data_IF_254657327637
#
_entry.id   IF_254657327637
#
_cell.length_a   1.000
_cell.length_b   1.000
_cell.length_c   1.000
_cell.angle_alpha   90.00
_cell.angle_beta   90.00
_cell.angle_gamma   90.00
#
_symmetry.space_group_name_H-M   'P 1'
#
loop_
_entity.id
_entity.type
_entity.pdbx_description
1 polymer ?
#
# COMPACT_ATOMS: atom_id res chain seq x y z
N UNK A 1 -40.46 6.69 -65.01
CA UNK A 1 -40.66 7.11 -63.57
C UNK A 1 -40.34 6.46 -62.49
N UNK A 2 -38.77 6.74 -61.78
CA UNK A 2 -38.22 5.72 -61.19
C UNK A 2 -38.31 6.32 -60.07
N UNK A 3 -38.80 5.99 -58.38
CA UNK A 3 -38.55 6.63 -57.30
C UNK A 3 -37.62 6.74 -56.08
N UNK A 4 -36.54 7.45 -55.92
CA UNK A 4 -36.07 7.77 -54.63
C UNK A 4 -35.47 6.90 -54.67
N UNK A 5 -33.98 7.60 -54.24
CA UNK A 5 -32.73 7.06 -53.46
C UNK A 5 -32.87 7.12 -51.91
N UNK A 6 -32.51 5.82 -51.28
CA UNK A 6 -32.30 6.19 -49.80
C UNK A 6 -31.27 6.39 -49.54
N UNK A 7 -30.63 7.01 -48.92
CA UNK A 7 -29.58 7.66 -48.21
C UNK A 7 -29.51 6.82 -47.15
N UNK A 8 -28.15 5.90 -46.48
CA UNK A 8 -28.55 5.17 -45.38
C UNK A 8 -27.98 6.53 -44.26
N UNK A 9 -28.87 6.50 -43.51
CA UNK A 9 -28.39 7.40 -42.30
C UNK A 9 -27.69 6.63 -40.95
N UNK A 10 -25.97 7.48 -41.27
CA UNK A 10 -25.07 7.12 -40.67
C UNK A 10 -25.92 6.76 -38.80
N UNK A 11 -25.43 5.39 -38.36
CA UNK A 11 -26.14 5.29 -36.89
C UNK A 11 -24.91 6.16 -36.21
N UNK A 12 -25.04 7.02 -35.12
CA UNK A 12 -24.41 7.67 -34.38
C UNK A 12 -23.48 6.60 -33.49
N UNK A 13 -22.49 6.58 -33.35
CA UNK A 13 -21.73 5.34 -32.60
C UNK A 13 -22.12 6.18 -30.91
N UNK A 14 -22.57 5.19 -30.33
CA UNK A 14 -22.73 6.05 -29.04
C UNK A 14 -21.09 5.94 -28.24
N UNK A 15 -20.68 7.00 -28.06
CA UNK A 15 -19.11 7.04 -27.27
C UNK A 15 -19.80 7.28 -25.80
N UNK A 16 -19.61 5.60 -25.58
CA UNK A 16 -18.84 5.26 -24.03
C UNK A 16 -17.99 5.64 -23.70
N UNK A 17 -17.72 7.02 -22.95
CA UNK A 17 -16.95 7.39 -21.96
C UNK A 17 -16.66 6.39 -21.17
N UNK A 18 -15.35 5.42 -20.97
CA UNK A 18 -14.98 4.88 -20.07
C UNK A 18 -14.61 5.76 -19.20
N UNK A 19 -14.68 5.87 -17.89
CA UNK A 19 -14.04 6.99 -17.05
C UNK A 19 -12.46 6.27 -17.16
N UNK A 20 -11.85 7.46 -17.40
CA UNK A 20 -10.16 7.29 -17.22
C UNK A 20 -10.26 6.59 -15.95
N UNK A 21 -9.58 5.02 -15.76
CA UNK A 21 -9.03 4.03 -14.86
C UNK A 21 -9.00 5.11 -13.63
N UNK A 22 -10.14 5.09 -12.79
CA UNK A 22 -10.38 6.02 -11.48
C UNK A 22 -9.45 4.85 -10.47
N UNK A 23 -8.22 5.60 -9.34
CA UNK A 23 -7.64 4.86 -9.02
C UNK A 23 -8.89 4.65 -7.72
N UNK A 24 -9.38 3.35 -7.74
CA UNK A 24 -10.42 2.50 -7.10
C UNK A 24 -9.38 2.15 -5.60
N UNK A 25 -8.50 1.20 -5.87
CA UNK A 25 -7.47 0.75 -4.88
C UNK A 25 -8.11 1.20 -3.41
N UNK A 26 -7.89 2.12 -3.31
CA UNK A 26 -8.04 2.49 -1.79
C UNK A 26 -9.34 2.07 -1.28
N UNK A 27 -10.61 2.56 -2.14
CA UNK A 27 -11.86 2.17 -1.69
C UNK A 27 -12.60 0.62 -1.45
N UNK A 28 -11.21 0.05 -2.65
CA UNK A 28 -11.15 -1.62 -2.57
C UNK A 28 -11.05 -2.13 -1.63
N UNK A 29 -9.78 -2.13 -1.04
CA UNK A 29 -8.88 -3.05 -0.08
C UNK A 29 -8.91 -1.98 1.12
N UNK A 30 -9.29 -1.19 1.67
CA UNK A 30 -9.23 -0.17 3.21
C UNK A 30 -10.45 -0.46 2.96
N UNK A 31 -10.83 -1.02 4.50
CA UNK A 31 -12.18 -1.46 5.14
C UNK A 31 -12.29 -0.01 5.91
N UNK A 32 -11.36 0.54 6.92
CA UNK A 32 -11.51 1.59 7.82
C UNK A 32 -11.72 3.01 7.31
N UNK A 33 -12.56 3.44 7.76
CA UNK A 33 -12.82 4.65 6.97
C UNK A 33 -12.39 5.59 7.25
N UNK A 34 -11.67 5.85 8.95
CA UNK A 34 -10.60 7.38 8.93
C UNK A 34 -9.57 7.27 7.84
N UNK A 35 -8.90 5.51 8.23
CA UNK A 35 -7.64 5.34 7.39
C UNK A 35 -7.86 5.62 5.84
N UNK A 36 -9.20 5.20 5.34
CA UNK A 36 -9.48 5.83 4.15
C UNK A 36 -9.38 6.94 3.34
N UNK A 37 -9.92 7.86 4.33
CA UNK A 37 -10.10 8.81 4.05
C UNK A 37 -8.64 9.68 4.15
N UNK A 38 -7.63 9.32 5.36
CA UNK A 38 -6.50 9.80 5.31
C UNK A 38 -5.85 9.60 3.72
N UNK A 39 -5.65 8.39 3.59
CA UNK A 39 -5.28 7.56 2.34
C UNK A 39 -5.49 8.46 0.65
N UNK A 40 -6.71 8.99 0.83
CA UNK A 40 -7.57 9.52 -0.36
C UNK A 40 -7.01 10.89 -0.40
N UNK A 41 -6.92 11.36 0.65
CA UNK A 41 -6.05 13.56 1.15
C UNK A 41 -4.94 13.36 0.87
N UNK A 42 -3.86 12.26 1.19
CA UNK A 42 -3.12 12.35 0.72
C UNK A 42 -2.26 11.87 -0.65
N UNK A 43 -3.54 11.40 -1.52
CA UNK A 43 -3.11 10.50 -2.67
C UNK A 43 -3.67 11.80 -3.78
N UNK A 44 -4.68 12.33 -3.26
CA UNK A 44 -5.09 13.87 -3.88
C UNK A 44 -4.04 14.84 -3.56
N UNK A 45 -3.33 14.92 -3.04
CA UNK A 45 -1.90 16.21 -2.75
C UNK A 45 -0.76 15.47 -4.07
N UNK A 46 -0.71 14.02 -3.66
CA UNK A 46 0.39 13.97 -4.53
C UNK A 46 -0.25 13.61 -5.83
N UNK A 47 -1.44 13.66 -6.45
CA UNK A 47 -2.20 13.34 -7.87
C UNK A 47 -0.87 13.76 -8.86
N UNK A 48 -0.36 14.84 -9.20
CA UNK A 48 0.53 15.17 -9.80
C UNK A 48 2.15 15.28 -9.47
N UNK A 49 2.47 14.30 -9.06
CA UNK A 49 3.82 13.87 -8.91
C UNK A 49 4.24 13.12 -9.72
N UNK A 50 5.50 13.00 -10.47
CA UNK A 50 5.63 12.20 -10.90
C UNK A 50 6.92 11.33 -10.67
N UNK A 51 7.44 11.76 -9.13
CA UNK A 51 8.39 10.99 -8.17
C UNK A 51 8.07 11.29 -7.10
N UNK A 52 7.58 10.15 -6.19
CA UNK A 52 7.61 10.18 -4.58
C UNK A 52 8.57 9.40 -4.27
N UNK A 53 8.73 9.84 -2.68
CA UNK A 53 9.87 9.05 -2.00
C UNK A 53 8.76 9.32 -0.84
N UNK A 54 8.97 7.80 -0.05
CA UNK A 54 8.44 7.26 1.41
C UNK A 54 9.54 6.59 2.27
N UNK A 55 9.25 6.82 3.25
CA UNK A 55 9.63 5.90 4.49
C UNK A 55 8.63 4.97 4.93
N UNK A 56 9.07 3.47 5.28
CA UNK A 56 7.62 2.84 5.89
C UNK A 56 8.57 2.25 6.71
N UNK A 57 7.82 1.49 7.94
CA UNK A 57 8.04 0.61 9.06
C UNK A 57 7.08 0.33 9.40
N UNK A 58 7.43 -1.15 9.97
CA UNK A 58 6.46 -2.03 10.73
C UNK A 58 7.12 -2.63 11.91
N UNK A 59 5.88 -2.32 13.01
CA UNK A 59 6.14 -2.81 14.06
C UNK A 59 5.41 -4.24 14.52
N UNK A 60 6.42 -5.13 15.34
CA UNK A 60 5.75 -5.87 16.24
C UNK A 60 6.01 -6.00 17.68
N UNK A 61 4.79 -5.80 18.48
CA UNK A 61 4.83 -5.42 19.67
C UNK A 61 4.16 -6.65 20.87
N UNK A 62 5.01 -7.51 21.12
CA UNK A 62 4.41 -8.46 22.46
C UNK A 62 3.17 -7.49 23.08
N UNK A 63 1.83 -7.65 23.17
CA UNK A 63 1.30 -6.76 24.09
C UNK A 63 1.69 -7.60 26.02
N UNK A 64 2.01 -6.62 26.30
CA UNK A 64 2.19 -7.58 28.19
C UNK A 64 1.07 -6.95 28.67
N UNK A 65 -0.02 -7.74 29.44
CA UNK A 65 -1.35 -7.74 29.90
C UNK A 65 -1.22 -6.44 31.05
N UNK A 66 -1.11 -5.10 30.79
CA UNK A 66 -1.13 -4.09 31.83
C UNK A 66 -2.03 -3.58 32.20
N UNK A 67 -3.57 -4.64 32.30
CA UNK A 67 -4.34 -4.18 32.90
C UNK A 67 -5.44 -5.00 33.40
N UNK A 68 -4.75 -5.27 34.78
CA UNK A 68 -5.57 -6.08 35.75
C UNK A 68 -7.32 -6.95 36.02
N UNK A 69 -7.90 -6.05 34.98
CA UNK A 69 -9.42 -6.36 34.84
C UNK A 69 -9.85 -6.96 33.78
N UNK A 70 -9.78 -8.17 33.44
CA UNK A 70 -10.11 -8.90 32.40
C UNK A 70 -9.34 -9.30 31.48
N UNK A 71 -9.04 -10.49 31.05
CA UNK A 71 -8.22 -11.10 29.77
C UNK A 71 -8.23 -12.70 30.84
N UNK A 72 -8.08 -13.32 29.70
CA UNK A 72 -7.86 -15.20 29.66
C UNK A 72 -6.15 -15.04 29.64
N UNK A 73 -5.94 -16.08 30.33
CA UNK A 73 -4.47 -16.15 30.98
C UNK A 73 -3.10 -16.50 29.62
N UNK A 74 -4.43 -17.35 28.62
CA UNK A 74 -3.91 -18.37 27.69
C UNK A 74 -3.90 -17.04 26.02
N UNK A 75 -4.70 -16.14 26.26
CA UNK A 75 -4.41 -15.22 25.05
C UNK A 75 -3.13 -14.30 25.25
N UNK A 76 -2.25 -14.26 24.61
CA UNK A 76 -1.40 -13.24 24.20
C UNK A 76 -1.74 -12.39 23.08
N UNK A 77 -2.18 -11.26 23.37
CA UNK A 77 -2.36 -10.50 22.10
C UNK A 77 -1.20 -9.95 21.43
N UNK A 78 -0.92 -10.00 20.30
CA UNK A 78 0.43 -9.44 19.38
C UNK A 78 0.14 -7.95 18.99
N UNK A 79 -0.18 -7.04 19.01
CA UNK A 79 -0.37 -6.05 18.08
C UNK A 79 0.82 -5.40 17.30
N UNK A 80 0.32 -5.29 15.93
CA UNK A 80 1.18 -4.80 14.87
C UNK A 80 1.41 -3.82 14.70
N UNK A 81 1.86 -2.28 14.32
CA UNK A 81 1.27 -1.12 13.37
C UNK A 81 2.16 -1.30 12.46
N UNK A 82 1.81 -0.71 11.05
CA UNK A 82 2.09 -0.65 9.93
C UNK A 82 2.01 1.06 9.85
N UNK A 83 3.43 1.85 9.24
CA UNK A 83 3.08 3.09 9.14
C UNK A 83 4.06 4.03 7.49
N UNK A 84 3.47 4.49 6.81
CA UNK A 84 4.71 5.56 6.24
C UNK A 84 4.43 6.78 6.25
N UNK A 85 5.52 7.50 5.74
CA UNK A 85 5.53 9.12 5.49
C UNK A 85 6.28 9.28 4.31
N UNK A 86 5.73 10.27 3.56
CA UNK A 86 6.39 11.04 2.57
C UNK A 86 7.74 12.08 2.81
N UNK A 87 8.50 11.46 1.95
CA UNK A 87 10.22 12.26 2.42
C UNK A 87 9.98 13.49 2.51
N UNK A 88 10.79 14.17 3.80
CA UNK A 88 10.36 15.36 4.11
C UNK A 88 8.84 16.08 3.91
N UNK A 89 8.07 15.31 4.51
CA UNK A 89 6.68 15.95 4.19
C UNK A 89 6.03 15.13 5.38
N UNK A 90 6.29 14.98 7.04
CA UNK A 90 5.35 14.22 7.62
C UNK A 90 4.47 14.53 7.83
N UNK A 91 3.74 15.58 7.58
CA UNK A 91 1.59 15.88 7.74
C UNK A 91 1.43 14.87 6.43
N UNK A 92 2.16 14.07 5.66
CA UNK A 92 1.87 13.32 4.71
C UNK A 92 2.25 12.30 5.42
N UNK A 93 1.41 11.47 6.22
CA UNK A 93 2.35 10.02 6.69
C UNK A 93 0.44 9.55 7.28
N UNK A 94 0.81 8.26 7.36
CA UNK A 94 -0.57 7.08 7.85
C UNK A 94 0.05 6.11 8.41
N UNK A 95 -0.62 5.76 9.13
CA UNK A 95 -0.28 4.36 10.44
C UNK A 95 -2.09 3.46 10.38
N UNK A 96 -1.52 2.35 10.41
CA UNK A 96 -2.64 1.10 10.54
C UNK A 96 -2.34 0.51 11.75
N UNK A 97 -3.14 -0.32 12.70
CA UNK A 97 -3.13 -1.65 13.22
C UNK A 97 -3.54 -2.71 12.39
N UNK A 98 -2.90 -3.91 12.81
CA UNK A 98 -3.04 -4.68 12.31
C UNK A 98 -3.23 -6.05 13.00
N UNK A 99 -4.43 -6.27 13.45
CA UNK A 99 -4.49 -7.41 14.18
C UNK A 99 -4.74 -9.00 13.50
N UNK A 100 -4.46 -9.91 14.32
CA UNK A 100 -4.58 -11.18 13.64
C UNK A 100 -3.10 -11.79 13.26
N UNK A 101 -2.52 -12.72 13.09
CA UNK A 101 -1.22 -13.40 12.38
C UNK A 101 -0.14 -12.70 12.45
N UNK A 102 0.88 -12.68 13.73
CA UNK A 102 1.44 -11.35 13.74
C UNK A 102 2.88 -12.14 12.83
N UNK A 103 3.73 -11.13 12.54
CA UNK A 103 4.84 -11.05 11.58
C UNK A 103 5.87 -9.71 11.19
N UNK A 104 6.82 -9.05 12.11
CA UNK A 104 6.57 -7.87 11.58
C UNK A 104 6.85 -7.86 10.06
N UNK A 105 8.03 -8.56 9.26
CA UNK A 105 7.55 -8.65 7.25
C UNK A 105 6.19 -8.52 6.96
N UNK A 106 5.16 -8.97 7.79
CA UNK A 106 4.04 -8.64 7.07
C UNK A 106 3.64 -7.45 8.03
N UNK A 107 3.87 -6.25 8.67
CA UNK A 107 3.53 -5.51 8.90
C UNK A 107 4.50 -4.37 7.95
N UNK A 108 5.70 -4.50 7.55
CA UNK A 108 6.51 -4.06 6.67
C UNK A 108 5.97 -4.19 5.76
N UNK A 109 5.08 -4.98 4.60
CA UNK A 109 4.84 -5.56 3.91
C UNK A 109 3.94 -4.62 3.82
N UNK A 110 3.10 -4.53 4.96
CA UNK A 110 1.92 -3.47 4.65
C UNK A 110 2.12 -2.09 4.67
N UNK A 111 2.85 -1.33 5.31
CA UNK A 111 3.29 -0.33 5.47
C UNK A 111 3.48 -0.17 4.16
N UNK A 112 4.81 -0.83 3.09
CA UNK A 112 4.90 -0.26 1.85
C UNK A 112 3.70 -0.33 1.00
N UNK A 113 2.73 -1.59 1.45
CA UNK A 113 1.76 -0.87 0.03
C UNK A 113 0.52 0.21 0.45
N UNK A 114 0.32 0.49 1.58
CA UNK A 114 -0.41 1.77 2.07
C UNK A 114 0.39 2.66 1.42
N UNK A 115 1.95 3.41 1.36
CA UNK A 115 2.86 3.79 0.51
C UNK A 115 2.24 3.77 -0.91
N UNK A 116 2.19 2.84 -1.45
CA UNK A 116 1.83 2.75 -2.75
C UNK A 116 0.60 3.23 -3.33
N UNK A 117 -0.76 2.93 -2.22
CA UNK A 117 -1.96 2.96 -2.49
C UNK A 117 -2.10 4.71 -2.75
N UNK A 118 -0.95 5.43 -2.04
CA UNK A 118 -1.13 6.84 -1.87
C UNK A 118 -0.34 7.24 -3.19
N UNK A 119 0.60 6.40 -3.68
CA UNK A 119 1.28 7.24 -5.36
C UNK A 119 0.61 7.11 -6.39
N UNK A 120 1.09 8.61 -7.27
CA UNK A 120 -0.22 8.46 -8.50
C UNK A 120 0.67 7.82 -9.48
N UNK A 121 -0.51 7.74 -10.40
CA UNK A 121 -0.42 6.72 -11.64
C UNK A 121 1.34 7.28 -12.02
N UNK A 122 1.89 6.21 -12.97
CA UNK A 122 3.13 6.32 -13.69
C UNK A 122 4.10 6.94 -13.58
N UNK A 123 4.41 6.79 -12.37
CA UNK A 123 5.08 7.63 -11.16
C UNK A 123 5.95 6.96 -10.69
N UNK A 124 7.65 7.63 -10.56
CA UNK A 124 8.68 6.65 -9.93
C UNK A 124 8.13 6.86 -8.39
N UNK A 125 8.48 5.27 -8.04
CA UNK A 125 8.40 5.76 -6.75
C UNK A 125 9.69 4.94 -5.89
N UNK A 126 10.24 5.77 -4.48
CA UNK A 126 11.16 4.99 -3.82
C UNK A 126 10.51 5.13 -2.83
N UNK A 127 11.25 3.67 -1.96
CA UNK A 127 10.99 3.77 -0.83
C UNK A 127 11.80 2.84 0.06
N UNK A 128 12.01 3.83 1.30
CA UNK A 128 12.87 3.81 2.01
C UNK A 128 12.54 2.93 3.24
N UNK A 129 13.57 1.63 3.13
CA UNK A 129 12.58 0.68 4.36
C UNK A 129 14.06 0.31 5.07
N UNK A 130 13.78 -0.33 6.13
CA UNK A 130 14.99 -1.07 6.96
C UNK A 130 14.57 -2.81 6.72
N UNK A 131 13.25 -2.78 6.67
CA UNK A 131 13.24 -4.85 6.48
C UNK A 131 14.10 -5.14 5.01
N UNK A 132 15.36 -5.87 5.09
CA UNK A 132 15.75 -6.43 4.32
C UNK A 132 14.94 -7.88 3.13
N UNK A 133 14.14 -8.24 4.55
CA UNK A 133 13.48 -9.49 4.14
C UNK A 133 11.77 -8.97 3.10
N UNK A 134 11.04 -7.44 3.59
CA UNK A 134 10.46 -7.30 2.63
C UNK A 134 11.01 -7.08 1.24
N UNK A 135 12.05 -6.23 1.36
CA UNK A 135 12.79 -5.97 -0.34
C UNK A 135 12.99 -7.24 -0.64
N UNK A 136 13.54 -8.52 -0.19
CA UNK A 136 13.49 -9.62 -0.77
C UNK A 136 12.07 -10.36 -1.32
N UNK A 137 11.23 -10.12 -0.79
CA UNK A 137 9.92 -10.72 -0.80
C UNK A 137 9.10 -10.37 -1.95
N UNK A 138 9.51 -8.97 -2.23
CA UNK A 138 8.95 -7.94 -3.66
C UNK A 138 9.70 -8.41 -4.54
N UNK A 139 11.00 -8.27 -4.14
CA UNK A 139 11.69 -8.69 -5.59
C UNK A 139 11.75 -9.89 -6.09
N UNK A 140 11.81 -10.86 -5.45
CA UNK A 140 11.62 -12.23 -5.84
C UNK A 140 10.31 -12.77 -5.99
N UNK A 141 9.18 -12.05 -5.92
CA UNK A 141 8.07 -12.59 -6.75
C UNK A 141 7.72 -13.20 -7.94
N UNK A 142 7.95 -12.72 -8.72
CA UNK A 142 8.28 -12.62 -10.07
C UNK A 142 9.22 -14.49 -10.33
N UNK A 143 10.07 -14.98 -9.65
CA UNK A 143 10.84 -15.68 -9.59
C UNK A 143 10.30 -17.02 -9.32
N UNK A 144 8.94 -16.94 -8.71
CA UNK A 144 8.18 -18.73 -8.09
C UNK A 144 7.07 -18.76 -9.40
N UNK A 145 6.96 -19.91 -9.42
CA UNK A 145 5.08 -20.41 -10.21
C UNK A 145 3.88 -20.27 -9.21
N UNK A 146 2.85 -19.95 -9.94
CA UNK A 146 1.95 -19.88 -8.94
C UNK A 146 1.09 -20.31 -7.92
N UNK A 147 1.43 -21.92 -8.54
CA UNK A 147 1.25 -22.24 -7.19
C UNK A 147 2.50 -22.22 -5.93
N UNK A 148 3.69 -21.97 -6.26
CA UNK A 148 4.40 -21.82 -5.11
C UNK A 148 4.31 -20.40 -4.34
N UNK A 149 3.83 -19.82 -5.35
CA UNK A 149 3.42 -17.78 -4.83
C UNK A 149 2.09 -18.06 -3.54
N UNK A 150 1.10 -18.71 -4.30
CA UNK A 150 0.41 -19.00 -3.13
C UNK A 150 0.09 -19.35 -2.27
N UNK A 151 1.10 -20.60 -1.57
CA UNK A 151 1.67 -21.03 -1.00
C UNK A 151 2.84 -20.47 0.47
N UNK A 152 2.99 -19.37 -0.46
CA UNK A 152 3.80 -18.29 0.15
C UNK A 152 3.56 -17.54 1.45
N UNK A 153 3.90 -17.70 2.87
CA UNK A 153 3.67 -16.66 4.07
C UNK A 153 3.76 -15.04 3.36
N UNK A 154 2.45 -14.47 3.45
CA UNK A 154 2.16 -12.87 2.76
C UNK A 154 2.15 -12.89 1.55
N UNK A 155 1.26 -14.42 0.58
CA UNK A 155 1.30 -14.12 -0.38
C UNK A 155 0.08 -13.39 -1.21
N UNK A 156 -0.62 -13.01 -0.01
CA UNK A 156 -2.12 -12.27 -0.54
C UNK A 156 -1.58 -10.46 -0.66
N UNK A 157 -0.87 -10.16 0.66
CA UNK A 157 0.07 -8.74 0.34
C UNK A 157 0.78 -8.78 -0.74
N UNK A 158 1.56 -9.50 -0.83
CA UNK A 158 2.39 -9.47 -2.03
C UNK A 158 1.68 -9.65 -3.19
N UNK A 159 0.58 -10.40 -3.80
CA UNK A 159 -0.47 -9.88 -4.96
C UNK A 159 -1.36 -8.80 -4.97
N UNK A 160 -1.48 -8.26 -3.79
CA UNK A 160 -1.73 -7.21 -3.71
C UNK A 160 -0.93 -5.97 -4.41
N UNK A 161 0.76 -5.92 -3.61
CA UNK A 161 1.50 -5.22 -4.09
C UNK A 161 1.70 -5.03 -5.97
N UNK A 162 1.82 -6.17 -6.36
CA UNK A 162 1.80 -6.40 -7.43
C UNK A 162 0.73 -5.76 -8.34
N UNK A 163 -0.83 -6.04 -7.92
CA UNK A 163 -1.71 -5.69 -8.86
C UNK A 163 -1.41 -4.62 -9.25
N UNK A 164 -1.22 -3.56 -7.53
CA UNK A 164 -0.85 -2.36 -7.75
C UNK A 164 -0.39 -1.69 -8.25
N UNK A 165 1.18 -1.62 -8.68
CA UNK A 165 2.12 -1.52 -9.43
C UNK A 165 1.75 -2.18 -10.91
N UNK A 166 1.26 -3.01 -11.50
CA UNK A 166 1.07 -2.95 -12.77
C UNK A 166 -0.09 -2.00 -13.26
N UNK A 167 -1.25 -1.89 -12.24
CA UNK A 167 -2.15 -0.94 -12.98
C UNK A 167 -1.97 0.32 -12.52
N UNK A 168 -1.25 0.44 -11.58
CA UNK A 168 -0.72 2.22 -11.72
C UNK A 168 0.30 2.47 -12.40
N UNK A 169 1.07 1.41 -13.19
CA UNK A 169 2.24 1.21 -14.00
C UNK A 169 3.51 2.30 -13.57
N UNK A 170 3.59 1.90 -12.32
CA UNK A 170 4.28 2.34 -10.96
C UNK A 170 5.79 1.54 -11.46
N UNK A 171 7.22 2.60 -11.59
CA UNK A 171 8.70 2.11 -11.15
C UNK A 171 8.55 2.35 -9.82
N UNK A 172 8.96 0.76 -9.05
CA UNK A 172 9.23 1.04 -7.86
C UNK A 172 10.68 0.59 -7.71
N UNK A 173 11.13 1.69 -6.86
CA UNK A 173 12.60 1.82 -6.46
C UNK A 173 13.02 1.18 -4.86
N UNK A 174 13.36 0.38 -4.30
CA UNK A 174 13.27 0.12 -2.55
C UNK A 174 14.70 -0.08 -2.29
N UNK A 175 14.72 0.82 -1.47
CA UNK A 175 15.90 1.61 -1.35
C UNK A 175 16.33 0.83 0.42
N UNK A 176 17.61 -0.24 0.89
CA UNK A 176 17.67 -0.12 2.34
C UNK A 176 18.01 0.51 3.09
N UNK A 177 17.82 1.28 3.78
CA UNK A 177 18.20 2.06 4.72
C UNK A 177 19.14 1.11 6.02
N UNK A 178 20.05 1.70 7.10
CA UNK A 178 20.24 1.56 8.02
C UNK A 178 19.13 1.48 9.69
N UNK A 179 18.70 0.45 9.96
CA UNK A 179 17.69 0.87 11.30
C UNK A 179 18.97 1.97 12.51
N UNK A 180 17.91 2.17 12.90
CA UNK A 180 18.90 3.28 13.99
C UNK A 180 20.15 4.25 13.65
N UNK A 181 19.92 4.63 12.24
CA UNK A 181 21.46 5.07 12.25
C UNK A 181 21.38 6.75 12.17
N UNK A 182 20.55 7.41 12.57
CA UNK A 182 20.15 9.16 12.86
C UNK A 182 19.38 9.43 11.49
N UNK A 183 18.82 8.83 10.75
CA UNK A 183 17.63 9.45 9.80
C UNK A 183 16.39 9.70 10.61
N UNK A 184 16.48 10.63 10.21
CA UNK A 184 15.42 11.22 11.59
C UNK A 184 14.22 10.92 10.29
N UNK A 185 13.75 10.83 9.16
CA UNK A 185 12.46 10.47 8.77
C UNK A 185 12.11 8.66 9.26
N UNK A 186 13.24 7.84 9.00
CA UNK A 186 13.20 6.81 9.79
C UNK A 186 12.79 6.49 11.18
N UNK A 187 13.33 7.14 11.76
CA UNK A 187 12.88 7.39 13.39
C UNK A 187 11.66 7.39 13.62
N UNK A 188 11.34 8.89 12.96
CA UNK A 188 9.57 8.96 12.72
C UNK A 188 8.84 7.84 12.35
N UNK A 189 8.82 7.38 11.05
CA UNK A 189 8.03 5.98 10.83
C UNK A 189 8.27 4.54 11.87
N UNK A 190 9.08 4.48 12.43
CA UNK A 190 9.64 3.69 13.56
C UNK A 190 8.73 3.69 14.74
N UNK A 191 8.62 5.27 15.12
CA UNK A 191 7.75 5.85 16.58
C UNK A 191 6.60 5.75 15.72
N UNK A 192 5.74 5.77 14.65
CA UNK A 192 4.31 6.15 14.18
C UNK A 192 4.06 4.61 14.14
N UNK A 193 5.09 3.44 13.13
CA UNK A 193 4.73 2.37 13.75
C UNK A 193 4.43 1.27 14.69
N UNK A 194 4.87 2.10 15.49
CA UNK A 194 4.97 1.51 17.30
C UNK A 194 3.80 2.33 18.01
N UNK A 195 3.22 3.24 17.74
CA UNK A 195 1.93 4.05 18.48
C UNK A 195 0.65 4.11 17.83
N UNK A 196 0.20 2.80 17.00
CA UNK A 196 -1.02 2.56 16.22
C UNK A 196 -1.82 1.72 17.67
#
# INVERSE_FOLDING_TARGET
MIPDDMVPTAALNPIISLPLVQDIWIHRWIDDDNLKAQLIDIRNILAERTEVEYYTDGSLMPSIPTSVGKQNPNLVYTNMGAAFCVNNEPALSAQTNLSLWPSSTRAELVAIFLALLTGPMNAKIRIYTDSQSAIYMINNQHNKSGRKLLKQTNSLILLKIDILLQEKKMDLELVKVKGHSGDVMNEMVDELAKNT
#
